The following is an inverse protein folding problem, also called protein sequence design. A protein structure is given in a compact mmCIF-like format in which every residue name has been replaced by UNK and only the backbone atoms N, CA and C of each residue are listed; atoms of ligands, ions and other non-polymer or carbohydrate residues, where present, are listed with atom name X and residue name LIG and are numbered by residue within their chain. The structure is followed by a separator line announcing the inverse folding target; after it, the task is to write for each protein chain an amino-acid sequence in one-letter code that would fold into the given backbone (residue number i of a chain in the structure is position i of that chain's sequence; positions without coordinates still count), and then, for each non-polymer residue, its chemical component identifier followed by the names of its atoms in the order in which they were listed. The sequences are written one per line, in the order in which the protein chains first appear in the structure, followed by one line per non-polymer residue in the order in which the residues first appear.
data_IF_864585836871
#
_entry.id   IF_864585836871
#
_cell.length_a   1.000
_cell.length_b   1.000
_cell.length_c   1.000
_cell.angle_alpha   90.00
_cell.angle_beta   90.00
_cell.angle_gamma   90.00
#
_symmetry.space_group_name_H-M   'P 1'
#
loop_
_entity.id
_entity.type
_entity.pdbx_description
1 polymer ?
#
# COMPACT_ATOMS: atom_id res chain seq x y z
N UNK A 1 -40.84 86.86 -35.83
CA UNK A 1 -39.78 86.07 -34.77
C UNK A 1 -39.72 85.15 -35.38
N UNK A 2 -38.59 84.74 -36.56
CA UNK A 2 -36.84 85.67 -36.77
C UNK A 2 -36.45 85.14 -35.70
N UNK A 3 -35.28 84.50 -35.57
CA UNK A 3 -33.97 83.77 -35.67
C UNK A 3 -33.33 84.88 -34.29
N UNK A 4 -32.14 84.15 -33.94
CA UNK A 4 -31.14 83.54 -34.79
C UNK A 4 -30.37 82.20 -34.15
N UNK A 5 -29.79 81.07 -35.60
CA UNK A 5 -28.48 80.46 -35.70
C UNK A 5 -27.17 81.08 -35.10
N UNK A 6 -26.50 80.50 -34.24
CA UNK A 6 -25.23 80.83 -33.92
C UNK A 6 -24.05 79.54 -34.37
N UNK A 7 -23.12 79.42 -35.40
CA UNK A 7 -22.15 78.29 -35.61
C UNK A 7 -20.76 78.91 -35.31
N UNK A 8 -20.55 77.58 -34.69
CA UNK A 8 -18.61 77.78 -34.36
C UNK A 8 -17.96 77.68 -33.66
N UNK A 9 -16.89 77.12 -32.93
CA UNK A 9 -15.96 76.39 -34.01
C UNK A 9 -15.64 75.06 -33.45
N UNK A 10 -14.96 73.86 -33.64
CA UNK A 10 -13.74 72.88 -34.02
C UNK A 10 -12.67 73.47 -32.85
N UNK A 11 -12.95 72.03 -31.72
CA UNK A 11 -11.75 72.26 -31.46
C UNK A 11 -11.11 70.53 -31.40
N UNK A 12 -10.67 70.24 -32.06
CA UNK A 12 -9.86 68.73 -32.20
C UNK A 12 -9.09 68.01 -30.70
N UNK A 13 -9.42 67.34 -30.31
CA UNK A 13 -8.75 66.97 -28.94
C UNK A 13 -8.25 65.70 -29.45
N UNK A 14 -7.76 65.78 -30.16
CA UNK A 14 -6.52 64.07 -30.33
C UNK A 14 -6.32 63.76 -28.87
N UNK A 15 -7.21 62.31 -28.42
CA UNK A 15 -6.51 61.94 -27.33
C UNK A 15 -6.32 60.66 -28.15
N UNK A 16 -5.11 60.45 -27.36
CA UNK A 16 -4.09 59.35 -27.96
C UNK A 16 -4.79 58.03 -27.96
N UNK A 17 -4.89 56.90 -28.72
CA UNK A 17 -4.81 55.48 -29.17
C UNK A 17 -3.80 55.23 -27.81
N UNK A 18 -3.84 54.48 -26.86
CA UNK A 18 -3.62 54.07 -25.81
C UNK A 18 -2.91 52.31 -26.49
N UNK A 19 -2.19 52.31 -27.66
CA UNK A 19 -1.71 51.09 -27.74
C UNK A 19 -1.63 50.37 -26.55
N UNK A 20 -2.86 49.69 -26.07
CA UNK A 20 -2.06 48.47 -25.35
C UNK A 20 -1.35 47.20 -26.19
N UNK A 21 -0.28 47.72 -25.82
CA UNK A 21 0.86 46.50 -26.26
C UNK A 21 0.57 45.18 -25.07
N UNK A 22 -0.59 44.33 -25.81
CA UNK A 22 -0.79 42.94 -25.75
C UNK A 22 0.80 42.29 -25.66
N UNK A 23 1.46 42.32 -24.73
CA UNK A 23 2.41 41.50 -24.33
C UNK A 23 1.78 40.12 -24.39
N UNK A 24 1.71 39.45 -25.42
CA UNK A 24 1.74 37.90 -25.68
C UNK A 24 2.96 37.79 -24.78
N UNK A 25 2.90 37.57 -23.75
CA UNK A 25 3.19 36.82 -22.53
C UNK A 25 2.82 35.24 -22.82
N UNK A 26 4.15 34.93 -23.39
CA UNK A 26 4.09 33.04 -23.22
C UNK A 26 4.05 32.77 -21.95
N UNK A 27 2.80 32.78 -21.34
CA UNK A 27 2.66 31.95 -19.98
C UNK A 27 3.62 30.89 -19.98
N UNK A 28 4.95 30.54 -19.13
CA UNK A 28 5.18 29.03 -19.79
C UNK A 28 4.05 28.15 -19.12
N UNK A 29 4.39 27.58 -20.07
CA UNK A 29 3.02 26.08 -19.99
C UNK A 29 2.82 25.30 -18.25
N UNK A 30 2.05 25.60 -17.26
CA UNK A 30 2.04 24.59 -16.83
C UNK A 30 2.64 23.21 -16.62
N UNK A 31 3.38 23.50 -16.29
CA UNK A 31 4.03 21.55 -16.22
C UNK A 31 3.12 21.27 -15.17
N UNK A 32 2.59 20.49 -15.86
CA UNK A 32 1.47 19.63 -14.73
C UNK A 32 1.97 18.05 -14.97
N UNK A 33 3.01 17.78 -14.42
CA UNK A 33 3.75 16.09 -14.30
C UNK A 33 2.79 15.36 -14.12
N UNK A 34 2.30 13.94 -14.89
CA UNK A 34 1.61 13.52 -14.48
C UNK A 34 2.27 12.19 -13.11
N UNK A 35 1.07 11.33 -12.34
CA UNK A 35 1.62 11.40 -11.12
C UNK A 35 3.05 10.29 -11.33
N UNK A 36 3.10 9.48 -12.76
CA UNK A 36 4.13 8.54 -12.73
C UNK A 36 5.46 9.84 -13.16
N UNK A 37 4.99 10.32 -13.47
CA UNK A 37 6.56 11.28 -13.76
C UNK A 37 7.25 12.36 -12.26
N UNK A 38 5.69 12.53 -11.55
CA UNK A 38 6.39 13.14 -10.17
C UNK A 38 7.20 12.50 -9.09
N UNK A 39 6.33 11.10 -9.46
CA UNK A 39 7.37 10.13 -8.58
C UNK A 39 8.32 9.23 -9.00
N UNK A 40 8.37 9.28 -9.97
CA UNK A 40 9.57 9.04 -10.97
C UNK A 40 11.20 9.77 -10.22
N UNK A 41 10.79 11.21 -9.47
CA UNK A 41 11.60 11.94 -8.51
C UNK A 41 11.81 11.34 -7.35
N UNK A 42 11.37 10.30 -6.87
CA UNK A 42 11.47 9.76 -5.65
C UNK A 42 10.30 9.43 -4.80
N UNK A 43 10.65 9.38 -3.22
CA UNK A 43 9.40 9.17 -2.42
C UNK A 43 8.17 10.20 -2.02
N UNK A 44 7.17 10.63 -2.36
CA UNK A 44 6.45 11.75 -1.58
C UNK A 44 6.41 11.34 -0.76
N UNK A 45 6.37 12.63 0.36
CA UNK A 45 5.84 13.00 1.90
C UNK A 45 4.21 13.77 1.74
N UNK A 46 3.28 13.15 2.73
CA UNK A 46 2.03 13.74 2.36
C UNK A 46 1.54 14.09 3.91
N UNK A 47 1.55 14.80 4.41
CA UNK A 47 1.57 14.69 5.85
C UNK A 47 2.09 14.53 6.84
N UNK A 48 2.15 13.41 7.56
CA UNK A 48 3.04 12.52 8.34
C UNK A 48 3.01 11.05 7.45
N UNK A 49 2.84 10.99 6.19
CA UNK A 49 2.73 9.72 5.51
C UNK A 49 3.50 9.93 4.27
N UNK A 50 4.76 8.97 4.19
CA UNK A 50 5.04 8.40 3.00
C UNK A 50 4.52 7.45 1.47
N UNK A 51 4.64 7.96 0.59
CA UNK A 51 4.27 7.72 -0.73
C UNK A 51 5.13 7.03 -2.18
N UNK A 52 5.30 5.63 -2.16
CA UNK A 52 6.16 5.58 -3.06
C UNK A 52 5.43 4.81 -4.35
N UNK A 53 6.05 4.93 -5.64
CA UNK A 53 5.12 3.75 -6.32
C UNK A 53 6.52 3.10 -6.42
N UNK A 54 5.80 2.13 -7.01
CA UNK A 54 6.46 0.72 -7.08
C UNK A 54 6.22 -0.25 -8.67
N UNK A 55 5.14 0.45 -9.05
CA UNK A 55 5.07 0.22 -10.34
C UNK A 55 4.24 1.24 -11.53
N UNK A 56 4.01 1.03 -12.51
CA UNK A 56 2.66 1.70 -13.32
C UNK A 56 1.50 1.11 -12.15
N UNK A 57 0.85 1.88 -11.83
CA UNK A 57 -0.10 2.01 -11.20
C UNK A 57 -0.12 0.94 -9.70
N UNK A 58 0.72 0.98 -9.27
CA UNK A 58 0.85 0.33 -7.62
C UNK A 58 1.53 1.05 -6.66
N UNK A 59 1.50 1.47 -6.08
CA UNK A 59 1.85 2.77 -4.81
C UNK A 59 2.37 1.77 -3.58
N UNK A 60 2.98 2.16 -2.98
CA UNK A 60 2.92 1.67 -1.22
C UNK A 60 3.01 3.22 -0.64
N UNK A 61 2.13 2.83 0.54
CA UNK A 61 1.47 3.81 1.65
C UNK A 61 2.73 2.98 2.80
N UNK A 62 2.83 4.22 3.34
CA UNK A 62 4.19 4.15 4.66
C UNK A 62 3.78 5.33 5.75
N UNK A 63 3.07 4.68 6.66
CA UNK A 63 2.71 5.22 8.43
C UNK A 63 3.46 4.69 9.58
N UNK A 64 3.74 5.74 10.36
CA UNK A 64 4.50 5.79 11.60
C UNK A 64 3.49 5.42 13.18
N UNK A 65 4.13 4.35 14.00
CA UNK A 65 3.61 4.60 15.11
C UNK A 65 4.53 4.80 16.14
N UNK A 66 4.30 5.77 16.85
CA UNK A 66 5.89 5.87 18.17
C UNK A 66 5.43 5.31 19.08
N UNK A 67 5.81 4.08 19.34
CA UNK A 67 5.89 3.02 20.63
C UNK A 67 7.25 3.07 21.64
N UNK A 68 6.44 3.56 22.61
CA UNK A 68 7.84 3.34 23.62
C UNK A 68 8.42 2.37 23.83
N UNK A 69 10.07 2.65 23.42
CA UNK A 69 11.34 1.46 23.73
C UNK A 69 11.48 0.78 22.60
N UNK A 70 10.86 1.07 21.28
CA UNK A 70 11.28 0.48 20.20
C UNK A 70 11.36 2.31 18.89
N UNK A 71 10.53 3.00 19.22
CA UNK A 71 10.65 4.30 18.33
C UNK A 71 9.91 4.25 17.56
N UNK A 72 9.41 4.84 16.21
CA UNK A 72 8.89 5.19 15.21
C UNK A 72 8.91 3.50 14.46
N UNK A 73 7.27 2.83 14.14
CA UNK A 73 7.83 1.72 13.82
C UNK A 73 6.81 1.96 12.52
N UNK A 74 7.39 1.49 11.40
CA UNK A 74 6.64 1.57 9.53
C UNK A 74 5.91 0.50 9.66
N UNK A 75 4.50 0.95 9.37
CA UNK A 75 3.52 -0.03 8.60
C UNK A 75 3.49 0.39 7.31
N UNK A 76 3.61 -0.86 6.15
CA UNK A 76 3.63 -0.52 4.49
C UNK A 76 2.06 -1.00 4.77
N UNK A 77 1.43 -0.64 3.30
CA UNK A 77 0.26 -1.18 2.82
C UNK A 77 0.48 -0.61 1.52
N UNK A 78 -0.89 -1.28 0.71
CA UNK A 78 -0.79 -0.94 -1.11
C UNK A 78 -1.71 0.21 -1.51
N UNK A 79 -2.11 0.85 -2.47
CA UNK A 79 -2.89 1.21 -3.33
C UNK A 79 -2.20 1.23 -4.49
N UNK A 80 -3.66 0.48 -5.25
CA UNK A 80 -3.72 0.19 -6.88
C UNK A 80 -5.08 0.69 -7.78
N UNK A 81 -4.20 1.21 -8.44
CA UNK A 81 -5.30 1.83 -9.75
C UNK A 81 -5.83 0.80 -10.24
N UNK A 82 -7.07 0.64 -10.84
CA UNK A 82 -7.65 -0.73 -11.61
C UNK A 82 -8.45 0.32 -12.39
N UNK A 83 -8.00 0.94 -13.98
CA UNK A 83 -8.99 1.75 -14.57
C UNK A 83 -9.53 2.62 -13.86
N UNK A 84 -11.23 2.20 -13.72
CA UNK A 84 -11.30 4.48 -13.22
C UNK A 84 -11.46 4.00 -11.64
N UNK A 85 -10.91 3.52 -10.75
CA UNK A 85 -11.00 3.07 -9.70
C UNK A 85 -9.43 2.80 -8.67
N UNK A 86 -9.60 2.97 -7.13
CA UNK A 86 -8.48 2.41 -6.75
C UNK A 86 -8.65 1.43 -5.53
N UNK A 87 -8.06 0.39 -5.66
CA UNK A 87 -8.04 -0.42 -4.61
C UNK A 87 -7.12 -0.37 -3.46
N UNK A 88 -7.04 -0.32 -2.40
CA UNK A 88 -6.25 -0.38 -1.10
C UNK A 88 -5.95 -1.70 -0.49
N UNK A 89 -5.46 -1.55 -0.10
CA UNK A 89 -4.35 -3.13 0.99
C UNK A 89 -3.76 -2.33 2.14
N UNK A 90 -4.15 -3.07 3.18
CA UNK A 90 -4.07 -2.28 4.22
C UNK A 90 -4.50 -0.42 4.69
N UNK A 91 -4.84 -0.94 6.25
CA UNK A 91 -5.21 0.69 6.60
C UNK A 91 -3.50 1.40 6.79
N UNK A 92 -3.70 2.63 7.37
CA UNK A 92 -2.52 3.00 8.77
C UNK A 92 -2.77 2.61 10.21
N UNK A 93 -1.95 2.96 10.61
CA UNK A 93 -2.00 2.68 12.01
C UNK A 93 -3.23 3.37 13.06
N UNK A 94 -3.82 4.52 12.29
CA UNK A 94 -4.84 5.00 12.88
C UNK A 94 -6.29 5.40 11.60
N UNK A 95 -7.23 6.01 12.23
CA UNK A 95 -7.86 6.75 11.33
C UNK A 95 -7.57 7.69 10.83
N UNK A 96 -7.10 8.69 11.52
CA UNK A 96 -6.20 10.27 10.91
C UNK A 96 -5.08 9.84 10.08
N UNK A 97 -4.68 9.02 10.26
CA UNK A 97 -3.55 8.22 9.05
C UNK A 97 -3.71 7.92 7.97
N UNK A 98 -5.22 6.78 7.88
CA UNK A 98 -5.47 6.61 6.71
C UNK A 98 -6.61 7.35 6.28
N UNK A 99 -7.14 8.60 6.65
CA UNK A 99 -7.92 9.50 6.14
C UNK A 99 -6.59 10.36 5.19
N UNK A 100 -5.44 10.28 5.82
CA UNK A 100 -4.71 11.21 5.12
C UNK A 100 -4.00 10.08 3.92
N UNK A 101 -4.20 8.80 3.68
CA UNK A 101 -3.96 8.05 2.70
C UNK A 101 -4.98 8.44 1.53
N UNK A 102 -6.33 8.44 2.15
CA UNK A 102 -7.58 8.97 1.02
C UNK A 102 -7.36 10.29 0.59
N UNK A 103 -6.86 11.24 1.51
CA UNK A 103 -6.39 12.48 0.81
C UNK A 103 -5.58 12.34 -0.06
N UNK A 104 -4.66 11.68 0.08
CA UNK A 104 -3.78 11.42 -0.86
C UNK A 104 -3.80 10.87 -2.71
N UNK A 105 -4.65 9.84 -1.88
CA UNK A 105 -5.63 9.14 -3.28
C UNK A 105 -6.44 10.56 -4.18
N UNK A 106 -7.14 11.27 -3.52
CA UNK A 106 -8.11 12.21 -4.02
C UNK A 106 -7.33 13.22 -4.79
N UNK A 107 -5.98 13.49 -4.01
CA UNK A 107 -5.59 14.77 -4.44
C UNK A 107 -4.26 14.33 -5.45
N UNK A 108 -3.64 13.02 -5.78
CA UNK A 108 -2.37 12.35 -6.95
C UNK A 108 -3.15 11.84 -7.86
N UNK A 109 -4.51 10.78 -7.88
CA UNK A 109 -4.89 9.56 -8.19
C UNK A 109 -6.60 10.30 -8.50
N UNK A 110 -6.95 10.77 -7.82
CA UNK A 110 -8.30 11.71 -8.08
C UNK A 110 -9.57 10.91 -8.73
N UNK A 111 -9.35 9.45 -8.22
CA UNK A 111 -10.28 8.33 -8.82
C UNK A 111 -10.97 7.89 -7.25
N UNK A 112 -11.99 6.95 -7.44
CA UNK A 112 -12.66 7.06 -5.93
C UNK A 112 -12.23 5.42 -5.75
N UNK A 113 -11.84 5.39 -4.18
CA UNK A 113 -11.71 4.18 -3.92
C UNK A 113 -12.45 3.00 -3.55
N UNK A 114 -12.53 2.57 -4.45
CA UNK A 114 -13.82 1.18 -4.81
C UNK A 114 -13.89 0.58 -2.99
N UNK A 115 -12.62 -0.27 -2.74
CA UNK A 115 -12.65 -1.22 -2.16
C UNK A 115 -11.17 -1.23 -1.01
N UNK A 116 -11.12 -1.65 0.15
CA UNK A 116 -9.92 -1.56 0.73
C UNK A 116 -9.99 -3.47 1.40
N UNK A 117 -8.64 -3.97 0.89
CA UNK A 117 -8.66 -5.36 1.92
C UNK A 117 -7.69 -5.45 3.25
N UNK A 118 -7.65 -5.55 4.27
CA UNK A 118 -6.95 -5.60 5.13
C UNK A 118 -6.99 -6.99 5.73
N UNK A 119 -5.21 -7.16 5.90
CA UNK A 119 -4.26 -8.32 6.04
C UNK A 119 -4.57 -9.16 7.35
N UNK A 120 -4.90 -8.78 8.49
CA UNK A 120 -4.72 -9.36 9.64
C UNK A 120 -5.14 -8.48 10.73
N UNK A 121 -5.66 -9.03 11.93
CA UNK A 121 -6.34 -8.20 13.21
C UNK A 121 -5.02 -7.80 13.78
N UNK A 122 -4.24 -7.03 13.40
CA UNK A 122 -3.60 -5.89 13.84
C UNK A 122 -4.03 -4.49 13.72
N UNK A 123 -3.44 -3.42 14.57
CA UNK A 123 -3.50 -2.16 14.62
C UNK A 123 -2.73 -1.44 13.04
N UNK A 124 -1.83 -1.99 12.59
CA UNK A 124 -0.67 -1.53 11.58
C UNK A 124 -1.56 -1.93 10.46
N UNK A 125 -2.31 -2.55 10.34
CA UNK A 125 -3.36 -2.94 8.95
C UNK A 125 -4.95 -2.73 9.70
N UNK A 126 -5.38 -2.78 10.25
CA UNK A 126 -6.81 -2.38 10.70
C UNK A 126 -7.01 -1.43 11.62
N UNK A 127 -6.45 -0.46 12.13
CA UNK A 127 -6.27 0.69 12.87
C UNK A 127 -7.08 2.07 12.29
N UNK A 128 -7.26 1.70 10.89
CA UNK A 128 -7.90 2.79 10.37
C UNK A 128 -9.19 2.46 9.74
N UNK A 129 -10.07 1.56 10.04
CA UNK A 129 -11.15 1.02 9.42
C UNK A 129 -12.33 2.16 9.92
N UNK A 130 -12.65 3.23 10.72
CA UNK A 130 -13.37 3.72 10.94
C UNK A 130 -13.33 4.73 9.75
N UNK A 131 -12.44 4.70 9.56
CA UNK A 131 -11.99 6.37 8.76
C UNK A 131 -12.80 5.82 6.79
N UNK A 132 -12.14 4.49 6.86
CA UNK A 132 -12.21 3.63 5.41
C UNK A 132 -14.36 3.72 5.61
N UNK A 133 -14.94 3.20 6.50
CA UNK A 133 -16.66 3.36 6.46
C UNK A 133 -16.63 4.54 6.58
N UNK A 134 -16.15 5.23 7.41
CA UNK A 134 -16.75 6.66 7.36
C UNK A 134 -16.64 7.32 5.69
N UNK A 135 -15.90 7.21 4.85
CA UNK A 135 -15.62 7.32 3.17
C UNK A 135 -16.70 6.49 2.67
N UNK A 136 -17.31 5.73 3.10
CA UNK A 136 -18.26 5.07 2.36
C UNK A 136 -17.51 3.21 1.37
N UNK A 137 -16.38 3.23 1.91
CA UNK A 137 -15.45 2.46 1.09
C UNK A 137 -15.76 0.49 1.35
N UNK A 138 -16.48 -0.17 1.07
CA UNK A 138 -16.47 -1.59 0.69
C UNK A 138 -14.83 -1.94 1.39
N UNK A 139 -15.08 -2.49 2.82
CA UNK A 139 -14.02 -3.28 3.43
C UNK A 139 -13.53 -4.76 3.49
N UNK A 140 -12.70 -5.53 3.30
CA UNK A 140 -12.87 -7.04 3.36
C UNK A 140 -11.58 -7.50 4.29
N UNK A 141 -12.00 -8.33 4.71
CA UNK A 141 -10.95 -9.05 5.58
C UNK A 141 -11.05 -10.75 5.88
N UNK A 142 -9.89 -11.47 5.95
CA UNK A 142 -10.01 -12.83 6.19
C UNK A 142 -11.58 -13.25 7.26
N UNK A 143 -12.03 -14.01 7.67
CA UNK A 143 -13.62 -13.70 8.45
C UNK A 143 -12.80 -14.42 9.74
N UNK A 144 -11.70 -14.79 9.49
CA UNK A 144 -10.95 -14.61 11.41
C UNK A 144 -10.48 -13.55 11.40
N UNK A 145 -9.57 -13.00 10.33
CA UNK A 145 -9.80 -11.36 11.29
C UNK A 145 -10.82 -10.78 11.43
N UNK A 146 -11.97 -10.83 11.18
CA UNK A 146 -13.02 -10.23 11.22
C UNK A 146 -13.79 -10.55 12.88
N UNK A 147 -13.61 -11.87 12.91
CA UNK A 147 -13.57 -12.51 14.22
C UNK A 147 -12.95 -11.67 15.51
N UNK A 148 -11.72 -11.77 14.72
CA UNK A 148 -10.37 -11.27 15.96
C UNK A 148 -10.58 -9.65 16.56
N UNK A 149 -10.77 -8.80 15.29
CA UNK A 149 -10.67 -7.51 15.66
C UNK A 149 -11.28 -6.85 16.99
N UNK A 150 -12.48 -7.60 16.92
CA UNK A 150 -13.09 -6.65 18.73
C UNK A 150 -12.63 -7.12 19.54
N UNK A 151 -11.78 -8.42 19.30
CA UNK A 151 -10.86 -8.77 20.83
C UNK A 151 -9.82 -7.92 20.70
N UNK A 152 -9.39 -7.64 19.48
CA UNK A 152 -8.46 -6.79 19.97
C UNK A 152 -8.08 -5.19 20.15
N UNK A 153 -9.63 -4.96 20.11
CA UNK A 153 -10.13 -3.71 20.37
C UNK A 153 -10.03 -2.70 18.87
N UNK A 154 -10.05 -3.27 17.84
CA UNK A 154 -10.47 -3.11 16.63
C UNK A 154 -11.46 -3.12 15.67
N UNK A 155 -11.75 -2.57 14.78
CA UNK A 155 -13.03 -2.53 14.58
C UNK A 155 -13.11 -3.10 13.10
N UNK A 156 -13.87 -4.61 12.60
CA UNK A 156 -14.29 -5.51 11.63
C UNK A 156 -14.27 -5.29 10.57
N UNK A 157 -13.76 -5.49 9.22
CA UNK A 157 -14.16 -5.31 7.70
C UNK A 157 -16.26 -5.57 7.80
N UNK A 158 -16.54 -4.94 6.64
CA UNK A 158 -17.82 -5.21 6.19
C UNK A 158 -17.86 -6.52 5.88
N UNK A 159 -17.31 -7.39 5.69
CA UNK A 159 -17.19 -8.12 4.48
C UNK A 159 -16.13 -9.32 4.68
N UNK A 160 -16.25 -10.76 4.60
CA UNK A 160 -15.65 -11.48 5.06
C UNK A 160 -15.13 -12.61 3.88
N UNK A 161 -13.73 -13.23 3.75
CA UNK A 161 -13.28 -13.86 2.86
C UNK A 161 -13.23 -15.09 3.36
N UNK A 162 -13.33 -15.88 2.77
CA UNK A 162 -13.30 -17.27 2.51
C UNK A 162 -12.01 -17.64 1.75
N UNK A 163 -11.49 -18.91 2.26
CA UNK A 163 -10.30 -19.59 1.57
C UNK A 163 -10.49 -20.87 1.13
N UNK A 164 -10.46 -21.71 -0.20
CA UNK A 164 -10.30 -22.90 -0.70
C UNK A 164 -9.18 -23.45 -0.07
N UNK A 165 -9.44 -25.14 0.43
CA UNK A 165 -8.27 -25.68 0.59
C UNK A 165 -6.85 -25.79 0.05
N UNK A 166 -6.76 -24.98 -1.19
CA UNK A 166 -5.53 -24.29 -1.57
C UNK A 166 -5.26 -23.44 -0.94
N UNK A 167 -5.82 -22.58 0.01
CA UNK A 167 -5.47 -21.12 0.56
C UNK A 167 -6.26 -20.05 -0.57
N UNK A 168 -6.36 -20.67 -1.47
CA UNK A 168 -6.75 -18.76 -2.78
C UNK A 168 -8.49 -18.92 -1.90
N UNK A 169 -8.92 -17.59 -2.23
CA UNK A 169 -9.76 -16.87 -2.30
C UNK A 169 -10.44 -17.29 -2.68
N UNK A 170 -11.99 -17.65 -2.38
CA UNK A 170 -13.12 -17.77 -2.67
C UNK A 170 -13.81 -16.89 -3.92
N UNK A 171 -13.74 -16.70 -4.94
CA UNK A 171 -14.09 -15.79 -6.03
C UNK A 171 -15.41 -15.29 -5.32
N UNK A 172 -16.55 -15.62 -4.69
CA UNK A 172 -17.92 -15.73 -4.14
C UNK A 172 -17.46 -14.36 -3.05
N UNK A 173 -16.55 -14.72 -2.82
CA UNK A 173 -16.42 -13.87 -1.07
C UNK A 173 -15.28 -12.60 -1.82
N UNK A 174 -14.46 -12.30 -3.00
CA UNK A 174 -14.12 -11.18 -3.15
C UNK A 174 -14.41 -10.33 -4.37
N UNK A 175 -15.66 -10.28 -4.37
CA UNK A 175 -16.61 -9.65 -5.59
C UNK A 175 -15.32 -7.78 -5.98
N UNK A 176 -15.35 -8.18 -7.78
CA UNK A 176 -14.39 -6.99 -8.22
C UNK A 176 -13.23 -6.62 -7.83
N UNK A 177 -12.71 -7.68 -7.24
CA UNK A 177 -11.10 -7.27 -6.66
C UNK A 177 -9.57 -7.05 -8.00
N UNK A 178 -10.68 -7.20 -9.12
CA UNK A 178 -9.74 -6.60 -10.25
C UNK A 178 -8.26 -7.56 -10.29
N UNK A 179 -7.14 -6.82 -10.13
CA UNK A 179 -5.62 -7.55 -9.89
C UNK A 179 -5.50 -8.27 -8.40
N UNK A 180 -6.31 -7.44 -8.00
CA UNK A 180 -5.72 -8.23 -6.79
C UNK A 180 -5.71 -9.77 -6.27
N UNK A 181 -5.12 -10.62 -6.22
CA UNK A 181 -5.14 -12.17 -5.74
C UNK A 181 -4.54 -12.30 -4.51
N UNK A 182 -5.78 -12.53 -3.86
CA UNK A 182 -5.79 -13.06 -2.09
C UNK A 182 -5.22 -14.17 -2.36
N UNK A 183 -4.34 -14.44 -0.82
CA UNK A 183 -3.88 -15.93 -0.98
C UNK A 183 -3.89 -16.36 0.77
N UNK A 184 -4.31 -17.15 1.35
CA UNK A 184 -3.92 -17.74 2.87
C UNK A 184 -3.04 -18.30 3.06
N UNK A 185 -1.77 -18.10 3.19
CA UNK A 185 -0.44 -19.12 2.85
C UNK A 185 -0.80 -20.08 4.04
N UNK A 186 -2.18 -20.33 4.95
CA UNK A 186 -1.66 -20.58 6.59
C UNK A 186 -1.02 -19.90 7.95
N UNK A 187 -1.03 -19.94 9.17
CA UNK A 187 -0.93 -19.36 10.20
C UNK A 187 0.42 -19.42 9.89
N UNK A 188 0.85 -18.00 10.90
CA UNK A 188 2.25 -17.75 10.66
C UNK A 188 2.44 -16.45 11.79
N UNK A 189 2.41 -15.10 11.36
CA UNK A 189 3.01 -13.46 12.05
C UNK A 189 1.52 -13.65 12.60
N UNK A 190 0.34 -14.22 12.41
CA UNK A 190 -0.84 -14.69 12.81
C UNK A 190 -1.35 -15.50 12.29
N UNK A 191 -2.83 -16.03 13.27
CA UNK A 191 -3.79 -17.07 12.80
C UNK A 191 -4.09 -16.76 11.37
N UNK A 192 -4.88 -15.57 11.19
CA UNK A 192 -5.28 -14.81 10.25
C UNK A 192 -4.65 -13.84 9.69
N UNK A 193 -3.54 -14.05 9.11
CA UNK A 193 -2.77 -13.27 8.07
C UNK A 193 -2.99 -14.03 6.90
N UNK A 194 -3.42 -12.63 5.88
CA UNK A 194 -3.28 -13.34 4.32
C UNK A 194 -2.55 -12.74 3.51
N UNK A 195 -2.09 -12.97 2.17
CA UNK A 195 -1.26 -12.31 1.22
C UNK A 195 -1.65 -12.07 -0.06
N UNK A 196 -1.26 -10.89 -0.62
CA UNK A 196 -1.37 -9.94 -1.79
C UNK A 196 -0.99 -10.18 -2.86
N UNK A 197 -0.97 -10.71 -3.98
CA UNK A 197 -0.66 -10.66 -5.27
C UNK A 197 -1.17 -9.45 -6.42
N UNK A 198 -0.47 -8.71 -7.09
CA UNK A 198 -0.71 -7.85 -8.29
C UNK A 198 -0.68 -8.30 -9.76
N UNK A 199 -1.93 -8.73 -10.07
CA UNK A 199 -1.76 -9.19 -11.51
C UNK A 199 -1.48 -8.24 -12.30
N UNK A 200 -0.79 -8.66 -13.34
CA UNK A 200 0.02 -7.82 -14.54
C UNK A 200 1.23 -6.84 -13.62
N UNK A 201 1.45 -7.17 -12.81
CA UNK A 201 2.81 -6.58 -12.24
C UNK A 201 3.56 -8.22 -11.94
N UNK A 202 5.27 -7.57 -11.46
CA UNK A 202 5.88 -8.73 -10.30
C UNK A 202 5.80 -8.20 -8.91
N UNK A 203 4.59 -7.46 -8.57
CA UNK A 203 4.92 -7.68 -6.88
C UNK A 203 3.80 -8.58 -6.11
N UNK A 204 4.41 -8.80 -5.26
CA UNK A 204 3.68 -9.47 -3.92
C UNK A 204 3.80 -9.12 -2.43
N UNK A 205 2.56 -9.06 -1.83
CA UNK A 205 2.68 -7.97 -1.10
C UNK A 205 2.46 -9.31 0.23
N UNK A 206 3.48 -9.51 0.70
CA UNK A 206 3.48 -10.89 2.17
C UNK A 206 2.85 -9.79 3.34
N UNK A 207 2.77 -8.97 3.35
CA UNK A 207 2.30 -8.41 4.99
C UNK A 207 3.35 -8.03 5.87
N UNK A 208 2.73 -8.50 7.03
CA UNK A 208 3.99 -8.59 8.43
C UNK A 208 4.19 -10.00 8.74
N UNK A 209 3.94 -11.55 7.43
CA UNK A 209 4.23 -12.54 7.24
C UNK A 209 6.02 -12.56 6.91
N UNK A 210 6.14 -11.86 5.79
CA UNK A 210 7.67 -11.65 5.53
C UNK A 210 8.32 -10.78 5.84
N UNK A 211 9.52 -10.95 5.93
CA UNK A 211 10.60 -9.84 6.81
C UNK A 211 11.53 -10.05 5.63
N UNK A 212 12.85 -8.51 5.73
CA UNK A 212 13.75 -8.77 4.72
C UNK A 212 14.52 -9.24 4.88
N UNK A 213 15.38 -9.67 3.96
CA UNK A 213 16.96 -10.44 4.03
C UNK A 213 17.78 -10.25 5.28
N UNK A 214 17.57 -9.32 5.61
CA UNK A 214 18.59 -8.90 6.43
C UNK A 214 18.05 -8.51 7.86
N UNK A 215 16.93 -9.22 7.93
CA UNK A 215 16.17 -8.80 9.30
C UNK A 215 16.81 -9.78 10.15
N UNK A 216 16.90 -9.15 11.70
CA UNK A 216 17.89 -10.17 12.93
C UNK A 216 16.64 -10.48 13.50
N UNK A 217 15.10 -10.71 13.14
CA UNK A 217 13.87 -11.15 13.74
C UNK A 217 13.10 -11.28 13.07
N UNK A 218 12.04 -12.38 13.64
CA UNK A 218 10.62 -12.36 12.90
C UNK A 218 9.74 -10.92 13.47
N UNK A 219 10.29 -9.82 13.95
CA UNK A 219 9.74 -8.66 14.68
C UNK A 219 8.29 -9.22 16.34
N UNK A 220 7.17 -8.61 15.98
CA UNK A 220 6.53 -9.44 17.14
C UNK A 220 5.97 -10.28 17.03
N UNK A 221 5.87 -11.34 17.86
CA UNK A 221 5.20 -12.68 17.83
C UNK A 221 4.60 -13.54 18.83
N UNK A 222 3.81 -12.12 19.53
CA UNK A 222 3.02 -12.41 20.29
C UNK A 222 1.42 -13.24 19.91
N UNK A 223 1.72 -13.18 19.19
CA UNK A 223 0.49 -14.05 18.34
C UNK A 223 1.09 -14.89 17.23
N UNK A 224 1.57 -15.17 16.80
CA UNK A 224 2.56 -16.06 16.21
C UNK A 224 2.37 -17.50 16.45
N UNK A 225 2.16 -18.28 15.03
CA UNK A 225 2.18 -19.65 14.89
C UNK A 225 3.67 -19.87 14.66
N UNK A 226 3.67 -20.26 15.56
CA UNK A 226 5.37 -20.62 15.53
C UNK A 226 6.04 -21.99 15.02
N UNK A 227 4.99 -22.81 14.96
CA UNK A 227 5.25 -24.08 14.48
C UNK A 227 4.86 -24.68 12.80
N UNK A 228 3.40 -23.29 12.47
CA UNK A 228 3.59 -23.42 11.01
C UNK A 228 4.44 -21.98 10.17
N UNK A 229 4.90 -21.18 11.00
CA UNK A 229 5.54 -19.93 10.19
C UNK A 229 5.85 -20.08 9.29
N UNK A 230 7.00 -20.67 8.92
CA UNK A 230 8.04 -21.20 7.94
C UNK A 230 7.45 -22.12 6.96
N UNK A 231 6.40 -23.14 7.09
CA UNK A 231 5.44 -23.67 5.87
C UNK A 231 4.46 -22.52 5.53
N UNK A 232 3.91 -21.66 6.40
CA UNK A 232 3.66 -20.42 5.45
C UNK A 232 4.01 -19.36 4.71
N UNK A 233 5.71 -19.43 5.18
CA UNK A 233 6.00 -17.79 4.69
C UNK A 233 6.63 -18.70 2.79
N UNK A 234 6.67 -20.29 2.85
CA UNK A 234 7.14 -20.63 1.58
C UNK A 234 5.84 -21.02 1.03
N UNK A 235 4.51 -21.43 1.32
CA UNK A 235 3.71 -21.18 0.53
C UNK A 235 3.18 -20.08 -0.03
N UNK A 236 3.73 -18.82 0.41
CA UNK A 236 3.37 -17.53 -0.05
C UNK A 236 3.97 -17.36 -1.54
N UNK A 237 5.45 -17.42 -0.90
CA UNK A 237 6.48 -17.94 -2.44
C UNK A 237 5.73 -18.89 -3.33
N UNK A 238 5.47 -20.13 -3.14
CA UNK A 238 4.98 -20.91 -3.94
C UNK A 238 3.50 -20.28 -4.77
N UNK A 239 2.72 -19.57 -4.03
CA UNK A 239 1.67 -18.80 -4.68
C UNK A 239 1.69 -17.88 -5.70
N UNK A 240 2.54 -17.37 -5.74
CA UNK A 240 3.11 -16.09 -6.48
C UNK A 240 4.54 -16.22 -7.18
N UNK A 241 4.66 -17.33 -7.98
CA UNK A 241 6.41 -17.87 -8.18
C UNK A 241 7.13 -17.08 -8.97
N UNK A 242 6.45 -15.90 -9.80
CA UNK A 242 6.57 -15.42 -10.61
C UNK A 242 6.70 -13.68 -10.32
N UNK A 243 6.41 -13.28 -8.85
CA UNK A 243 7.08 -11.81 -8.06
C UNK A 243 8.25 -11.99 -7.83
N UNK A 244 8.92 -10.67 -8.55
CA UNK A 244 10.25 -10.15 -8.56
C UNK A 244 10.73 -9.23 -7.08
N UNK A 245 9.13 -8.71 -6.81
CA UNK A 245 9.38 -7.61 -5.81
C UNK A 245 8.44 -8.05 -4.95
N UNK A 246 8.83 -8.35 -3.51
CA UNK A 246 8.00 -8.31 -2.69
C UNK A 246 8.08 -7.47 -1.88
N UNK A 247 6.64 -7.23 -1.02
CA UNK A 247 6.39 -6.21 -0.10
C UNK A 247 6.39 -6.72 0.67
N UNK A 248 6.09 -5.77 1.62
CA UNK A 248 6.25 -6.02 3.21
C UNK A 248 5.91 -4.96 3.92
N UNK A 249 5.29 -5.86 5.38
CA UNK A 249 4.96 -4.31 6.26
C UNK A 249 6.58 -3.32 6.84
N UNK A 250 7.10 -3.99 7.36
CA UNK A 250 7.84 -3.47 8.44
C UNK A 250 9.53 -3.54 7.48
N UNK A 251 9.34 -3.53 6.48
CA UNK A 251 10.97 -3.18 5.85
C UNK A 251 10.47 -2.67 4.47
N UNK A 252 11.35 -2.14 3.42
CA UNK A 252 11.62 -1.41 2.36
C UNK A 252 11.16 -2.89 1.32
N UNK A 253 10.60 -2.67 0.17
CA UNK A 253 10.59 -3.53 -0.69
C UNK A 253 11.75 -4.50 -1.08
N UNK A 254 11.74 -5.35 -1.48
CA UNK A 254 13.10 -6.48 -1.72
C UNK A 254 13.02 -6.91 -3.07
N UNK A 255 13.77 -7.29 -3.87
CA UNK A 255 14.06 -8.20 -4.62
C UNK A 255 13.53 -9.34 -4.06
N UNK A 256 12.74 -10.07 -4.90
CA UNK A 256 12.49 -11.39 -4.62
C UNK A 256 13.55 -12.56 -4.48
N UNK A 257 13.88 -13.08 -3.02
CA UNK A 257 15.41 -14.02 -3.14
C UNK A 257 14.58 -15.11 -3.69
N UNK A 258 15.99 -15.82 -4.30
CA UNK A 258 15.95 -16.55 -5.02
C UNK A 258 15.67 -18.03 -3.74
N UNK A 259 15.44 -17.71 -2.11
CA UNK A 259 15.14 -18.79 -1.08
C UNK A 259 13.33 -18.57 -1.21
N UNK A 260 12.42 -17.53 -1.46
CA UNK A 260 10.88 -17.78 -1.80
C UNK A 260 10.72 -18.35 -2.60
N UNK A 261 11.83 -18.53 -3.68
CA UNK A 261 11.04 -18.53 -5.39
C UNK A 261 11.71 -20.37 -5.40
N UNK A 262 12.12 -21.42 -4.64
CA UNK A 262 12.44 -22.21 -5.09
C UNK A 262 11.56 -23.77 -4.05
N UNK A 263 11.04 -24.69 -4.18
CA UNK A 263 10.35 -25.50 -3.58
C UNK A 263 11.62 -26.48 -3.67
N UNK A 264 12.75 -26.25 -2.52
CA UNK A 264 13.45 -27.16 -1.85
C UNK A 264 14.21 -26.71 -0.92
N UNK A 265 13.81 -26.83 0.18
CA UNK A 265 14.61 -27.03 1.44
C UNK A 265 14.14 -28.49 2.10
N UNK A 266 15.58 -28.79 1.96
CA UNK A 266 16.07 -30.49 2.38
C UNK A 266 14.92 -30.44 4.27
N UNK A 267 14.09 -31.30 4.36
CA UNK A 267 13.63 -31.52 6.00
C UNK A 267 14.50 -32.31 7.16
N UNK A 268 15.67 -32.01 6.51
CA UNK A 268 17.15 -32.51 7.88
C UNK A 268 17.57 -31.41 8.56
N UNK A 269 17.32 -30.11 8.63
CA UNK A 269 17.83 -29.19 9.21
C UNK A 269 16.71 -28.60 10.23
N UNK A 270 16.61 -29.68 11.33
CA UNK A 270 16.36 -28.89 12.95
C UNK A 270 17.60 -27.97 12.50
N UNK A 271 17.54 -26.89 12.59
CA UNK A 271 18.37 -25.30 13.05
C UNK A 271 18.35 -25.41 14.46
N UNK A 272 19.76 -24.34 15.37
CA UNK A 272 20.16 -25.02 16.50
C UNK A 272 19.62 -24.06 17.78
N UNK A 273 18.03 -23.56 17.22
CA UNK A 273 17.43 -22.66 18.50
C UNK A 273 16.82 -23.82 19.37
N UNK A 274 16.77 -24.84 19.29
CA UNK A 274 16.14 -25.76 20.18
C UNK A 274 17.24 -27.01 21.51
N UNK A 275 18.65 -26.76 21.31
CA UNK A 275 19.04 -27.31 22.41
C UNK A 275 20.06 -26.31 22.78
N UNK A 276 20.11 -26.50 24.04
CA UNK A 276 20.62 -25.95 24.99
C UNK A 276 22.31 -26.22 25.24
N UNK A 277 23.05 -26.71 24.48
CA UNK A 277 24.33 -26.82 24.18
C UNK A 277 24.90 -26.38 23.04
N UNK A 278 25.85 -26.26 22.63
CA UNK A 278 26.81 -25.44 21.46
C UNK A 278 27.23 -26.61 19.97
N UNK A 279 26.80 -26.79 18.99
CA UNK A 279 27.10 -27.55 17.66
C UNK A 279 28.76 -27.74 17.21
N UNK A 280 29.67 -28.72 17.62
CA UNK A 280 30.72 -28.37 17.16
C UNK A 280 30.34 -28.90 15.37
N UNK A 281 30.60 -27.98 14.71
CA UNK A 281 31.14 -28.53 13.14
C UNK A 281 32.30 -28.31 12.48
N UNK A 282 32.42 -29.84 12.03
CA UNK A 282 33.71 -29.88 11.80
C UNK A 282 33.36 -29.59 10.08
N UNK A 283 34.54 -28.53 9.67
CA UNK A 283 34.78 -28.26 8.23
C UNK A 283 34.78 -30.12 7.12
N UNK A 284 34.09 -29.70 6.40
CA UNK A 284 34.30 -30.54 4.82
C UNK A 284 34.65 -29.74 3.83
N UNK A 285 35.60 -30.10 3.64
CA UNK A 285 36.59 -29.60 2.57
C UNK A 285 36.11 -30.39 0.62
N UNK A 286 36.44 -29.84 0.24
CA UNK A 286 35.87 -29.25 -1.42
C UNK A 286 36.72 -31.26 -1.74
N UNK A 287 35.78 -31.62 -3.00
CA UNK A 287 36.27 -32.42 -4.07
C UNK A 287 35.16 -31.73 -4.96
#
# INVERSE_FOLDING_TARGET
MELPNIMHPVAKLSTALAAALMLSGCMPGEIRPTIGQQMETGDQRFGDLVFRQLAPNVWQHTSYLDMPGFGAVASNGLIVRDGGRVLLVDTAWTDDQTAQILNWIKQEINLPVALAVVTHAHQDKMGGMDALHAAGIATYANALSNQLAPQEGLVAAQHSLTFAANGWVEPATAPNFGPLKVFYPGPGHTSDNITVGIDGTDIAFGGCLIKDSKAKSLGNLGDADTEHYAASARAFGAAFPKASMIVMSHSAPIAAPQSLIRPAWPTSCAEPWLTTSPPICHRAISM
#
